data_IF_129481011429
#
_entry.id   IF_129481011429
#
_cell.length_a   1.000
_cell.length_b   1.000
_cell.length_c   1.000
_cell.angle_alpha   90.00
_cell.angle_beta   90.00
_cell.angle_gamma   90.00
#
_symmetry.space_group_name_H-M   'P 1'
#
loop_
_entity.id
_entity.type
_entity.pdbx_description
1 polymer ?
#
# COMPACT_ATOMS: atom_id res chain seq x y z
N UNK A 1 2.60 -18.12 11.13
CA UNK A 1 1.89 -16.51 11.86
C UNK A 1 1.87 -15.41 10.33
N UNK A 2 1.02 -14.99 10.16
CA UNK A 2 0.78 -14.52 9.26
C UNK A 2 1.52 -12.78 9.05
N UNK A 3 2.37 -12.21 8.03
CA UNK A 3 2.36 -10.97 8.29
C UNK A 3 1.81 -10.04 6.71
N UNK A 4 1.99 -8.59 7.41
CA UNK A 4 1.85 -7.73 5.82
C UNK A 4 2.52 -7.21 5.28
N UNK A 5 2.79 -7.39 3.92
CA UNK A 5 3.51 -6.73 3.31
C UNK A 5 3.22 -4.94 3.36
N UNK A 6 4.32 -4.19 2.92
CA UNK A 6 3.79 -2.74 2.49
C UNK A 6 2.87 -2.75 1.35
N UNK A 7 2.18 -1.34 1.11
CA UNK A 7 1.46 -0.94 -0.11
C UNK A 7 2.59 0.00 -0.69
N UNK A 8 2.36 0.25 -1.81
CA UNK A 8 2.73 1.59 -2.37
C UNK A 8 1.57 1.91 -3.33
N UNK A 9 1.05 3.34 -2.97
CA UNK A 9 -0.16 4.05 -3.38
C UNK A 9 0.12 5.37 -3.90
N UNK A 10 -0.43 6.07 -4.98
CA UNK A 10 -0.11 7.36 -5.01
C UNK A 10 -1.13 8.46 -4.44
N UNK A 11 0.02 9.39 -4.52
CA UNK A 11 -0.98 10.54 -3.81
C UNK A 11 -1.95 11.19 -4.03
N UNK A 12 -2.82 10.61 -5.54
CA UNK A 12 -4.09 10.45 -5.85
C UNK A 12 -4.78 9.28 -5.69
N UNK A 13 -4.54 7.92 -4.68
CA UNK A 13 -5.33 6.93 -4.59
C UNK A 13 -5.14 5.70 -5.17
N UNK A 14 -4.33 5.80 -6.17
CA UNK A 14 -4.00 4.62 -7.66
C UNK A 14 -3.30 3.75 -6.33
N UNK A 15 -4.22 2.39 -6.29
CA UNK A 15 -3.02 1.32 -6.20
C UNK A 15 -1.61 0.99 -7.14
N UNK A 16 -0.56 1.48 -6.96
CA UNK A 16 0.70 0.32 -7.43
C UNK A 16 1.02 -0.81 -7.61
N UNK A 17 0.96 -1.32 -5.72
CA UNK A 17 1.85 -3.07 -5.94
C UNK A 17 0.99 -3.26 -3.99
N UNK A 18 0.48 -3.93 -4.27
CA UNK A 18 0.22 -4.58 -2.33
C UNK A 18 0.99 -5.32 -1.79
N UNK A 19 2.47 -5.54 -2.54
CA UNK A 19 3.70 -5.85 -2.19
C UNK A 19 4.60 -5.66 -2.71
N UNK A 20 5.16 -4.06 -2.02
CA UNK A 20 6.26 -3.38 -2.14
C UNK A 20 7.38 -4.38 -1.79
N UNK A 21 7.31 -4.79 -0.73
CA UNK A 21 8.86 -5.69 -0.55
C UNK A 21 9.04 -6.67 -0.79
N UNK A 22 8.17 -7.72 -1.19
CA UNK A 22 8.32 -9.27 -2.26
C UNK A 22 7.95 -9.29 -3.14
N UNK A 23 7.54 -8.17 -3.73
CA UNK A 23 7.48 -7.81 -5.05
C UNK A 23 8.37 -6.91 -6.03
N UNK A 24 9.33 -6.32 -6.02
CA UNK A 24 10.43 -5.30 -6.28
C UNK A 24 10.00 -4.85 -7.43
N UNK A 25 10.20 -5.74 -8.46
CA UNK A 25 9.60 -5.58 -9.75
C UNK A 25 7.93 -4.50 -10.09
N UNK A 26 7.40 -4.77 -9.32
CA UNK A 26 5.42 -3.56 -9.59
C UNK A 26 6.40 -2.07 -8.87
N UNK A 27 7.64 -2.12 -8.33
CA UNK A 27 7.68 -0.61 -7.87
C UNK A 27 7.79 0.33 -8.70
N UNK A 28 7.36 1.59 -8.42
CA UNK A 28 7.00 2.45 -9.63
C UNK A 28 7.06 3.93 -8.50
N UNK A 29 8.28 4.89 -9.07
CA UNK A 29 8.47 6.47 -8.67
C UNK A 29 6.93 6.81 -8.76
N UNK A 30 5.96 7.29 -9.86
CA UNK A 30 5.42 7.72 -10.28
C UNK A 30 4.27 6.81 -10.58
N UNK A 31 3.08 7.68 -10.38
CA UNK A 31 1.68 6.34 -10.68
C UNK A 31 1.75 6.36 -12.70
N UNK A 32 1.70 5.34 -13.20
CA UNK A 32 1.26 5.74 -14.54
C UNK A 32 -0.29 5.96 -14.91
N UNK A 33 -0.98 6.15 -13.88
CA UNK A 33 -1.97 6.31 -14.51
C UNK A 33 -2.53 8.24 -14.09
N UNK A 34 -2.01 8.45 -13.52
CA UNK A 34 -2.00 10.26 -13.01
C UNK A 34 -0.68 10.91 -13.23
N UNK A 35 0.24 10.12 -13.11
CA UNK A 35 1.92 10.89 -12.44
C UNK A 35 1.97 11.36 -11.47
N UNK A 36 1.14 10.99 -10.59
CA UNK A 36 1.43 11.61 -9.22
C UNK A 36 2.43 10.46 -8.48
N UNK A 37 3.23 11.38 -7.53
CA UNK A 37 4.58 10.75 -6.49
C UNK A 37 3.64 9.26 -5.68
N UNK A 38 4.29 8.64 -5.88
CA UNK A 38 3.80 7.30 -4.85
C UNK A 38 4.91 7.29 -3.40
N UNK A 39 3.78 7.03 -2.44
CA UNK A 39 4.10 6.72 -1.22
C UNK A 39 3.82 5.06 -0.97
N UNK A 40 4.76 5.02 0.26
CA UNK A 40 4.77 3.29 1.17
C UNK A 40 4.52 3.71 2.50
N UNK A 41 4.17 4.60 3.32
CA UNK A 41 3.86 5.32 4.77
C UNK A 41 3.15 6.44 4.76
N UNK A 42 2.51 6.55 5.96
CA UNK A 42 2.07 7.39 6.14
C UNK A 42 2.95 8.76 6.62
N UNK A 43 2.37 10.06 6.00
CA UNK A 43 2.80 11.23 6.27
C UNK A 43 3.14 12.03 7.35
N UNK A 44 1.92 11.68 8.44
CA UNK A 44 2.24 12.01 9.51
C UNK A 44 2.59 11.34 10.85
N UNK A 45 2.66 10.25 10.61
CA UNK A 45 3.45 8.98 11.66
C UNK A 45 4.75 8.46 10.87
N UNK A 46 5.21 7.86 9.63
CA UNK A 46 5.63 7.28 9.35
C UNK A 46 5.40 5.85 8.92
N UNK A 47 4.00 5.30 9.81
CA UNK A 47 3.53 3.94 10.06
C UNK A 47 3.55 3.31 8.36
N UNK A 48 4.24 1.73 7.88
CA UNK A 48 4.18 1.90 6.76
C UNK A 48 2.79 1.38 6.04
N UNK A 49 1.96 1.50 4.95
CA UNK A 49 0.72 1.26 4.84
C UNK A 49 0.97 -0.05 4.55
N UNK A 50 -0.30 -0.99 5.22
CA UNK A 50 -0.75 -2.08 4.72
C UNK A 50 -1.11 -2.69 3.55
N UNK A 51 -0.02 -3.32 2.74
CA UNK A 51 -0.01 -4.04 1.72
C UNK A 51 -1.22 -5.78 2.31
N UNK A 52 -0.77 -6.47 1.12
CA UNK A 52 -1.37 -8.51 1.23
C UNK A 52 -0.83 -8.64 2.62
N UNK A 53 -1.72 -9.49 2.94
CA UNK A 53 -1.65 -10.23 4.00
C UNK A 53 -1.25 -11.62 4.15
N UNK A 54 -0.04 -12.16 3.75
CA UNK A 54 0.69 -13.24 3.96
C UNK A 54 0.57 -14.10 5.34
N UNK A 55 0.53 -15.78 4.66
CA UNK A 55 0.65 -16.56 5.63
C UNK A 55 1.39 -17.97 5.39
N UNK A 56 2.21 -17.79 5.71
CA UNK A 56 3.17 -19.08 5.06
C UNK A 56 2.83 -20.36 5.02
N UNK A 57 3.01 -20.72 3.51
CA UNK A 57 2.21 -21.99 3.02
C UNK A 57 1.07 -21.78 3.03
N UNK A 58 0.49 -20.80 2.70
CA UNK A 58 -0.95 -20.50 1.86
C UNK A 58 -1.26 -19.49 0.97
N UNK A 59 -2.04 -19.56 0.03
CA UNK A 59 -1.71 -18.76 -1.18
C UNK A 59 -3.66 -18.39 -1.47
N UNK A 60 -3.82 -17.28 -1.00
CA UNK A 60 -4.94 -16.56 -1.04
C UNK A 60 -4.69 -16.58 -2.72
N UNK A 61 -6.43 -16.99 -3.31
CA UNK A 61 -6.55 -16.78 -4.62
C UNK A 61 -7.88 -16.05 -4.70
N UNK A 62 -7.88 -14.68 -5.67
CA UNK A 62 -8.85 -13.41 -5.90
C UNK A 62 -8.92 -12.84 -4.21
N UNK A 63 -8.25 -12.46 -3.69
CA UNK A 63 -8.38 -11.68 -2.11
C UNK A 63 -7.61 -10.10 -2.70
N UNK A 64 -8.03 -9.30 -2.97
CA UNK A 64 -7.76 -7.73 -3.61
C UNK A 64 -7.76 -7.16 -2.08
N UNK A 65 -6.04 -6.34 -2.35
CA UNK A 65 -5.51 -5.53 -0.84
C UNK A 65 -6.47 -4.07 -1.28
N UNK A 66 -7.43 -3.82 -0.90
CA UNK A 66 -8.00 -2.16 -0.45
C UNK A 66 -7.13 -1.54 -0.17
N UNK A 67 -7.32 -0.32 -1.07
CA UNK A 67 -6.20 1.26 -0.42
C UNK A 67 -7.19 1.82 0.66
N UNK A 68 -6.40 2.03 1.72
CA UNK A 68 -7.08 2.63 3.05
C UNK A 68 -6.98 4.08 2.88
N UNK A 69 -8.60 3.89 3.65
CA UNK A 69 -8.62 5.99 3.31
C UNK A 69 -8.09 6.33 4.50
N UNK A 70 -7.40 5.63 6.23
CA UNK A 70 -6.99 6.02 6.64
C UNK A 70 -5.70 5.27 7.50
N UNK A 71 -4.83 5.71 8.29
CA UNK A 71 -3.64 5.23 8.96
C UNK A 71 -3.95 4.51 9.80
N UNK A 72 -4.01 3.61 9.76
CA UNK A 72 -3.71 2.34 10.95
C UNK A 72 -3.52 2.32 12.67
N UNK A 73 -2.51 3.29 12.19
CA UNK A 73 -1.30 3.27 13.42
C UNK A 73 -1.94 4.40 13.96
N UNK A 74 -2.31 5.91 13.52
CA UNK A 74 -2.42 7.11 14.19
C UNK A 74 -3.93 7.61 13.58
N UNK A 75 -4.65 7.20 12.38
CA UNK A 75 -5.81 7.34 12.27
C UNK A 75 -6.14 8.69 11.54
N UNK A 76 -5.00 9.27 11.48
CA UNK A 76 -5.07 10.60 10.38
C UNK A 76 -5.58 9.93 8.55
N UNK A 77 -6.18 10.53 8.02
CA UNK A 77 -6.31 10.47 6.96
C UNK A 77 -5.23 10.53 5.48
N UNK A 78 -5.30 9.78 4.41
CA UNK A 78 -4.33 9.35 3.89
C UNK A 78 -4.37 10.65 2.54
N UNK A 79 -3.69 11.07 1.81
CA UNK A 79 -3.76 12.43 1.25
C UNK A 79 -4.63 12.38 0.14
N UNK A 80 -5.17 11.08 -0.40
CA UNK A 80 -6.16 10.89 -1.58
C UNK A 80 -7.98 10.70 -1.46
N UNK A 81 -7.97 11.19 0.29
CA UNK A 81 -9.38 11.31 0.63
C UNK A 81 -10.11 12.64 0.89
N UNK A 82 -9.31 13.48 0.03
CA UNK A 82 -9.66 14.96 -0.11
C UNK A 82 -10.38 15.25 -1.03
#
# INVERSE_FOLDING_TARGET
>A
MGQYDTMQVCLNGHQITDRYETSPEHRQNFCEKCGAETITQCQECGAKIRGNYDVDGVVAVGSSTEVPDYCHECGEPYPWTE
#
